data_IF_505368374484
#
_entry.id   IF_505368374484
#
_cell.length_a   1.000
_cell.length_b   1.000
_cell.length_c   1.000
_cell.angle_alpha   90.00
_cell.angle_beta   90.00
_cell.angle_gamma   90.00
#
_symmetry.space_group_name_H-M   'P 1'
#
loop_
_entity.id
_entity.type
_entity.pdbx_description
1 polymer ?
#
# COMPACT_ATOMS: atom_id res chain seq x y z
N UNK A 1 -11.98 13.10 20.08
CA UNK A 1 -12.79 12.83 18.57
C UNK A 1 -13.51 13.78 18.40
N UNK A 2 -13.82 14.59 19.38
CA UNK A 2 -14.86 16.01 18.64
C UNK A 2 -13.52 16.97 18.93
N UNK A 3 -12.66 16.88 20.12
CA UNK A 3 -11.36 17.39 20.36
C UNK A 3 -10.44 17.99 19.54
N UNK A 4 -10.05 16.83 18.93
CA UNK A 4 -9.59 16.43 17.88
C UNK A 4 -9.17 17.12 16.64
N UNK A 5 -10.60 17.36 16.49
CA UNK A 5 -11.27 17.70 15.31
C UNK A 5 -11.51 19.66 15.46
N UNK A 6 -11.60 19.81 16.77
CA UNK A 6 -12.00 21.09 16.66
C UNK A 6 -10.35 22.29 17.32
N UNK A 7 -9.35 21.03 17.23
CA UNK A 7 -7.86 21.89 17.54
C UNK A 7 -7.53 22.13 16.04
N UNK A 8 -7.63 21.46 14.95
CA UNK A 8 -7.15 21.21 13.49
C UNK A 8 -7.36 22.33 13.21
N UNK A 9 -6.72 23.11 12.70
CA UNK A 9 -6.23 24.23 11.65
C UNK A 9 -6.84 24.01 9.89
N UNK A 10 -6.55 22.47 9.60
CA UNK A 10 -6.77 22.20 8.26
C UNK A 10 -8.36 21.32 8.60
N UNK A 11 -8.90 20.82 7.59
CA UNK A 11 -9.75 19.64 7.59
C UNK A 11 -9.43 18.82 7.61
N UNK A 12 -10.01 18.40 8.56
CA UNK A 12 -9.40 17.16 9.15
C UNK A 12 -10.33 16.03 9.72
N UNK A 13 -10.74 15.36 8.50
CA UNK A 13 -11.79 14.00 8.68
C UNK A 13 -10.65 12.88 10.03
N UNK A 14 -11.67 12.80 11.25
CA UNK A 14 -11.31 11.74 12.24
C UNK A 14 -12.03 9.95 12.54
N UNK A 15 -11.66 9.14 11.91
CA UNK A 15 -12.26 7.89 12.11
C UNK A 15 -12.17 7.32 13.61
N UNK A 16 -12.52 7.10 15.21
CA UNK A 16 -12.30 6.70 16.16
C UNK A 16 -13.13 5.39 16.31
N UNK A 17 -12.28 4.47 17.13
CA UNK A 17 -12.17 3.05 17.33
C UNK A 17 -13.94 2.59 17.12
N UNK A 18 -14.54 3.46 17.73
CA UNK A 18 -16.08 3.25 17.40
C UNK A 18 -16.64 3.17 16.32
N UNK A 19 -16.74 3.88 15.72
CA UNK A 19 -16.93 3.87 13.55
C UNK A 19 -16.06 2.57 13.36
N UNK A 20 -15.16 2.02 13.50
CA UNK A 20 -14.66 1.29 13.14
C UNK A 20 -14.86 -0.06 13.15
N UNK A 21 -15.54 -0.14 14.43
CA UNK A 21 -15.82 -1.54 14.98
C UNK A 21 -17.24 -1.56 14.26
N UNK A 22 -18.05 -0.09 14.03
CA UNK A 22 -19.25 -0.62 13.65
C UNK A 22 -19.43 -1.02 12.05
N UNK A 23 -18.02 -0.39 11.60
CA UNK A 23 -18.16 -0.47 10.32
C UNK A 23 -17.43 -2.40 9.56
N UNK A 24 -17.23 -3.35 10.76
CA UNK A 24 -16.83 -4.66 10.64
C UNK A 24 -15.93 -4.83 9.46
N UNK A 25 -15.13 -4.03 8.91
CA UNK A 25 -14.69 -4.15 7.71
C UNK A 25 -12.99 -5.66 8.39
N UNK A 26 -12.72 -6.41 7.23
CA UNK A 26 -11.73 -6.91 7.92
C UNK A 26 -10.22 -6.59 7.11
N UNK A 27 -10.27 -5.16 6.47
CA UNK A 27 -8.94 -4.95 6.16
C UNK A 27 -8.90 -3.46 5.97
N UNK A 28 -7.90 -2.95 6.56
CA UNK A 28 -7.40 -1.48 5.99
C UNK A 28 -8.08 -0.55 5.25
N UNK A 29 -7.38 -1.50 3.88
CA UNK A 29 -8.10 -0.89 2.78
C UNK A 29 -9.49 -0.77 2.43
N UNK A 30 -10.58 -1.55 3.37
CA UNK A 30 -11.96 -1.57 2.95
C UNK A 30 -12.40 -0.10 3.84
N UNK A 31 -11.84 0.09 4.98
CA UNK A 31 -12.47 1.01 5.91
C UNK A 31 -11.92 2.13 4.79
N UNK A 32 -10.95 2.33 4.03
CA UNK A 32 -10.58 3.65 3.38
C UNK A 32 -10.96 3.78 2.28
N UNK A 33 -11.75 3.03 1.86
CA UNK A 33 -13.00 2.64 0.28
C UNK A 33 -14.43 3.37 0.70
N UNK A 34 -14.57 3.70 2.19
CA UNK A 34 -15.71 3.67 2.52
C UNK A 34 -15.49 5.67 2.89
N UNK A 35 -14.33 6.47 2.96
CA UNK A 35 -13.88 7.50 3.11
C UNK A 35 -14.34 8.90 1.86
N UNK A 36 -14.79 9.11 2.45
CA UNK A 36 -15.39 10.48 1.04
C UNK A 36 -14.42 11.17 -0.04
N UNK A 37 -14.03 11.24 -0.74
CA UNK A 37 -12.86 11.56 -1.50
C UNK A 37 -11.45 10.63 -1.61
N UNK A 38 -11.60 9.25 -0.85
CA UNK A 38 -10.08 8.37 -1.26
C UNK A 38 -10.49 7.18 -1.94
N UNK A 39 -10.35 7.05 -3.12
CA UNK A 39 -9.95 6.17 -3.94
C UNK A 39 -8.96 5.26 -3.66
N UNK A 40 -9.20 4.08 -3.81
CA UNK A 40 -8.15 2.33 -3.95
C UNK A 40 -8.28 2.08 -5.26
N UNK A 41 -7.10 2.65 -5.99
CA UNK A 41 -6.97 1.90 -7.52
C UNK A 41 -6.42 0.03 -7.11
N UNK A 42 -6.49 -0.63 -8.43
CA UNK A 42 -5.94 -1.64 -8.31
C UNK A 42 -7.05 -2.77 -8.67
N UNK A 43 -7.30 -3.77 -8.21
CA UNK A 43 -7.76 -4.88 -8.53
C UNK A 43 -8.67 -5.17 -6.92
N UNK A 44 -10.22 -5.41 -6.65
CA UNK A 44 -10.35 -5.80 -5.50
C UNK A 44 -9.54 -6.72 -4.82
N UNK A 45 -9.56 -6.80 -3.50
CA UNK A 45 -8.59 -7.63 -2.25
C UNK A 45 -6.93 -7.54 -3.09
N UNK A 46 -6.59 -6.91 -3.47
CA UNK A 46 -4.81 -6.69 -3.83
C UNK A 46 -4.20 -5.22 -3.05
N UNK A 47 -4.62 -4.84 -2.32
CA UNK A 47 -4.50 -3.55 -1.83
C UNK A 47 -3.91 -2.46 -3.19
N UNK A 48 -4.61 -1.78 -3.65
CA UNK A 48 -4.18 -0.76 -4.96
C UNK A 48 -3.29 0.67 -4.15
N UNK A 49 -2.99 1.69 -5.17
CA UNK A 49 -2.64 2.54 -4.73
C UNK A 49 -3.99 3.70 -4.13
N UNK A 50 -3.75 3.67 -2.91
CA UNK A 50 -4.27 5.08 -2.27
C UNK A 50 -4.35 6.32 -2.64
N UNK A 51 -5.70 7.03 -3.26
CA UNK A 51 -5.47 8.06 -3.92
C UNK A 51 -6.23 8.72 -3.41
N UNK A 52 -6.30 10.50 -3.08
CA UNK A 52 -7.43 11.07 -2.78
C UNK A 52 -7.45 12.44 -3.85
N UNK A 53 -8.85 12.37 -3.73
CA UNK A 53 -9.50 14.14 -5.00
C UNK A 53 -9.17 13.44 -5.97
N UNK A 54 -9.13 12.38 -6.49
CA UNK A 54 -8.52 12.22 -8.03
C UNK A 54 -7.44 12.06 -8.33
N UNK A 55 -6.84 12.76 -7.79
CA UNK A 55 -5.08 12.83 -7.93
C UNK A 55 -4.52 11.53 -8.13
N UNK A 56 -3.30 12.19 -8.99
CA UNK A 56 -2.43 10.84 -9.23
C UNK A 56 -1.66 9.72 -7.96
N UNK A 57 -1.28 9.08 -8.18
CA UNK A 57 -0.33 8.26 -7.37
C UNK A 57 0.78 9.09 -7.05
N UNK A 58 1.62 9.09 -5.59
CA UNK A 58 2.60 9.70 -5.25
C UNK A 58 1.82 11.39 -4.36
N UNK A 59 0.48 12.02 -4.70
CA UNK A 59 0.63 13.17 -4.13
C UNK A 59 -0.57 12.79 -3.10
N UNK A 60 -0.70 11.37 -2.37
CA UNK A 60 -1.18 11.12 -1.43
C UNK A 60 0.10 10.46 -0.64
N UNK A 61 0.34 11.46 0.87
CA UNK A 61 0.46 10.54 1.63
C UNK A 61 0.29 9.93 2.73
N UNK A 62 0.71 8.28 3.08
CA UNK A 62 0.06 7.44 4.04
C UNK A 62 1.08 7.81 4.88
N UNK A 63 0.78 7.61 6.19
CA UNK A 63 1.62 7.44 7.64
C UNK A 63 0.86 6.55 8.48
N UNK A 64 1.87 6.15 9.33
CA UNK A 64 1.32 5.26 10.18
C UNK A 64 2.29 5.77 12.23
N UNK A 65 1.67 6.35 12.67
CA UNK A 65 1.83 7.24 14.03
C UNK A 65 2.63 8.05 13.94
N UNK A 66 2.02 9.08 12.36
CA UNK A 66 2.98 10.14 11.58
C UNK A 66 4.26 10.30 11.09
N UNK A 67 4.93 8.89 10.72
CA UNK A 67 5.91 8.33 10.26
C UNK A 67 5.20 8.14 8.78
N UNK A 68 6.27 8.18 8.00
CA UNK A 68 5.59 7.81 6.55
C UNK A 68 6.04 5.76 5.85
N UNK A 69 5.34 5.35 5.41
CA UNK A 69 5.80 4.57 5.12
C UNK A 69 6.46 3.57 4.44
N UNK A 70 7.46 3.03 4.40
CA UNK A 70 8.34 2.52 3.66
C UNK A 70 7.79 2.32 2.35
N UNK A 71 8.37 2.45 1.02
CA UNK A 71 8.29 1.67 -0.50
C UNK A 71 8.22 0.65 -0.20
N UNK A 72 7.06 0.04 -0.94
CA UNK A 72 6.10 -1.22 -0.79
C UNK A 72 5.44 -1.83 0.23
N UNK A 73 5.91 -0.87 1.18
CA UNK A 73 4.17 -1.43 2.81
C UNK A 73 3.18 -1.53 1.95
N UNK A 74 2.34 -2.59 2.53
CA UNK A 74 0.80 -2.31 2.39
C UNK A 74 0.06 -2.33 3.39
N UNK A 75 -0.75 -1.40 3.52
CA UNK A 75 -1.36 -0.84 4.82
C UNK A 75 -2.42 -1.97 5.15
N UNK A 76 -2.63 -3.31 3.68
CA UNK A 76 -3.47 -4.15 4.29
C UNK A 76 -2.70 -5.52 5.19
N UNK A 77 -1.51 -4.97 6.00
CA UNK A 77 -0.65 -5.61 7.07
C UNK A 77 -1.10 -5.44 7.77
N UNK A 78 -1.38 -3.76 8.11
CA UNK A 78 -2.15 -4.12 9.24
C UNK A 78 -3.95 -4.49 9.66
N UNK A 79 -4.25 -4.68 10.64
CA UNK A 79 -5.38 -5.16 11.03
C UNK A 79 -6.32 -4.50 11.66
N UNK A 80 -7.59 -3.87 11.24
CA UNK A 80 -8.38 -2.87 12.07
C UNK A 80 -8.30 -2.78 13.49
N UNK A 81 -8.17 -4.08 14.25
CA UNK A 81 -8.28 -3.90 15.82
C UNK A 81 -6.79 -3.10 16.37
N UNK A 82 -6.01 -3.09 15.44
CA UNK A 82 -4.42 -2.88 15.88
C UNK A 82 -4.42 -1.32 15.83
N UNK A 83 -5.60 -0.34 15.19
CA UNK A 83 -5.63 1.10 14.66
C UNK A 83 -6.92 1.30 15.77
N UNK A 84 -6.29 2.59 16.07
CA UNK A 84 -7.56 3.65 17.33
C UNK A 84 -8.10 4.29 16.10
N UNK A 85 -7.57 4.93 15.39
CA UNK A 85 -8.16 6.25 14.49
C UNK A 85 -7.49 6.09 13.57
N UNK A 86 -8.27 6.37 12.55
CA UNK A 86 -7.54 6.68 10.97
C UNK A 86 -8.19 8.48 10.73
N UNK A 87 -6.70 9.38 10.88
CA UNK A 87 -6.40 10.74 10.43
C UNK A 87 -6.38 11.02 8.94
N UNK A 88 -7.71 11.79 8.69
CA UNK A 88 -7.44 12.10 6.97
C UNK A 88 -7.50 13.40 6.90
N UNK A 89 -6.22 14.08 6.55
CA UNK A 89 -6.21 15.36 6.36
C UNK A 89 -6.30 16.01 4.40
N UNK A 90 -6.99 16.84 4.19
CA UNK A 90 -7.46 16.89 2.84
C UNK A 90 -6.33 18.10 2.27
N UNK A 91 -5.90 18.90 3.66
CA UNK A 91 -4.66 19.61 2.82
C UNK A 91 -3.71 19.21 3.36
N UNK A 92 -2.48 19.85 2.52
CA UNK A 92 -0.99 19.62 3.47
C UNK A 92 -0.63 20.70 4.46
N UNK A 93 -0.03 19.82 5.37
CA UNK A 93 0.57 20.78 6.75
C UNK A 93 1.85 20.78 6.63
N UNK A 94 2.30 21.92 7.39
CA UNK A 94 3.99 21.86 7.63
C UNK A 94 4.62 20.92 7.85
N UNK A 95 4.28 19.45 8.79
CA UNK A 95 4.58 18.54 8.75
C UNK A 95 4.90 17.57 7.65
N UNK A 96 3.62 17.43 6.88
CA UNK A 96 3.48 16.61 5.09
C UNK A 96 4.11 17.71 4.16
N UNK A 97 4.00 18.69 4.68
CA UNK A 97 5.29 19.20 3.07
C UNK A 97 4.09 19.44 1.88
N UNK A 98 5.22 19.65 0.53
CA UNK A 98 4.62 19.89 -0.47
C UNK A 98 4.27 18.20 -1.39
N UNK A 99 4.71 17.26 -0.95
CA UNK A 99 4.26 15.89 -1.60
C UNK A 99 3.01 15.50 -1.34
N UNK A 100 2.45 15.87 -0.03
CA UNK A 100 0.98 15.38 -0.06
C UNK A 100 -0.24 16.82 -0.14
N UNK A 101 -0.06 17.19 -1.98
CA UNK A 101 -1.03 17.80 -2.46
C UNK A 101 -2.16 17.24 -2.32
N UNK A 102 -2.67 15.98 -2.18
CA UNK A 102 -3.70 15.95 -2.80
C UNK A 102 -4.48 15.66 -1.20
N UNK A 103 -3.40 15.35 0.15
CA UNK A 103 -3.69 15.39 1.49
C UNK A 103 -2.80 14.33 2.10
N UNK A 104 -2.78 13.98 3.30
CA UNK A 104 -2.61 12.96 3.91
C UNK A 104 -3.50 11.88 4.72
N UNK A 105 -3.17 10.96 4.91
CA UNK A 105 -4.23 9.79 5.61
C UNK A 105 -2.61 9.01 6.46
N UNK A 106 -3.39 9.29 8.10
CA UNK A 106 -2.02 8.72 9.16
C UNK A 106 -2.91 7.87 9.53
N UNK A 107 -2.68 6.90 10.01
CA UNK A 107 -2.69 5.27 10.46
C UNK A 107 -2.48 5.82 12.15
N UNK A 108 -2.89 5.60 12.98
CA UNK A 108 -2.90 5.78 14.60
C UNK A 108 -3.13 4.65 15.28
N UNK A 109 -1.61 3.44 15.04
CA UNK A 109 -2.11 2.69 15.93
C UNK A 109 -2.26 2.45 17.62
N UNK A 110 -3.33 1.54 18.03
CA UNK A 110 -3.06 1.80 19.57
C UNK A 110 -1.96 1.51 20.18
N UNK A 111 -2.29 2.23 21.33
CA UNK A 111 -0.79 2.29 22.21
C UNK A 111 -0.91 1.51 23.19
N UNK A 112 -2.33 0.70 23.64
CA UNK A 112 -2.73 -0.11 24.58
C UNK A 112 -3.14 -1.03 24.39
N UNK A 113 -2.48 -2.33 24.09
CA UNK A 113 -3.50 -3.90 24.10
C UNK A 113 -3.71 -3.89 25.45
N UNK A 114 -4.96 -3.38 25.72
CA UNK A 114 -5.88 -4.15 26.50
C UNK A 114 -6.06 -5.54 26.80
N UNK A 115 -6.46 -6.10 25.43
CA UNK A 115 -6.91 -7.52 24.98
C UNK A 115 -5.78 -8.02 24.83
N UNK A 116 -5.50 -9.27 25.10
CA UNK A 116 -4.10 -10.21 24.31
C UNK A 116 -4.81 -10.32 22.89
N UNK A 117 -4.29 -10.01 21.76
CA UNK A 117 -4.42 -10.16 20.42
C UNK A 117 -3.95 -11.23 19.90
N UNK A 118 -4.38 -12.18 19.38
CA UNK A 118 -3.45 -13.52 18.84
C UNK A 118 -4.57 -13.79 17.53
N UNK A 119 -4.09 -13.37 16.13
CA UNK A 119 -5.08 -13.37 15.19
C UNK A 119 -3.88 -13.34 13.50
N UNK A 120 -4.70 -15.21 13.60
CA UNK A 120 -3.51 -15.29 12.13
C UNK A 120 -5.20 -15.62 11.47
N UNK A 121 -4.44 -14.80 10.05
CA UNK A 121 -4.96 -14.50 8.71
C UNK A 121 -4.55 -15.40 7.49
N UNK A 122 -4.94 -16.07 6.66
CA UNK A 122 -4.82 -17.55 5.80
C UNK A 122 -5.57 -16.91 4.59
N UNK A 123 -4.82 -16.51 3.26
CA UNK A 123 -5.48 -16.17 2.05
C UNK A 123 -4.96 -16.81 1.19
N UNK A 124 -6.40 -18.05 0.08
CA UNK A 124 -5.51 -18.35 -0.84
C UNK A 124 -6.37 -17.62 -2.10
N UNK A 125 -5.51 -17.63 -3.63
CA UNK A 125 -6.50 -17.21 -4.18
C UNK A 125 -5.93 -18.09 -6.00
N UNK A 126 -6.68 -17.62 -6.75
CA UNK A 126 -5.99 -17.98 -8.55
C UNK A 126 -6.69 -16.99 -9.49
N UNK A 127 -6.01 -16.43 -10.25
CA UNK A 127 -6.01 -15.58 -10.98
C UNK A 127 -5.20 -15.39 -11.88
N UNK A 128 -5.52 -15.35 -13.05
CA UNK A 128 -5.19 -16.00 -14.58
C UNK A 128 -4.28 -16.95 -14.44
N UNK A 129 -4.49 -18.73 -13.88
CA UNK A 129 -4.22 -19.63 -13.68
C UNK A 129 -3.09 -19.40 -12.82
N UNK A 130 -2.66 -19.01 -12.25
CA UNK A 130 -1.67 -18.49 -11.20
C UNK A 130 -2.43 -18.34 -9.92
N UNK A 131 -1.36 -19.36 -9.10
CA UNK A 131 -1.82 -19.69 -7.15
C UNK A 131 -1.24 -18.07 -6.31
N UNK A 132 -2.12 -17.94 -5.56
CA UNK A 132 -1.91 -16.72 -4.69
C UNK A 132 -2.01 -16.94 -3.35
N UNK A 133 -1.43 -16.72 -2.60
CA UNK A 133 -1.69 -16.58 -0.95
C UNK A 133 -0.61 -15.57 -0.11
N UNK A 134 -1.29 -15.38 1.28
CA UNK A 134 -0.53 -15.13 2.18
C UNK A 134 -1.32 -15.32 3.23
N UNK A 135 -0.51 -15.07 4.54
CA UNK A 135 -0.40 -15.48 6.05
C UNK A 135 0.23 -14.75 6.55
N UNK A 136 -1.00 -13.68 7.91
CA UNK A 136 -0.66 -13.07 8.51
C UNK A 136 -0.61 -13.58 10.14
N UNK A 137 0.35 -12.78 10.73
CA UNK A 137 -0.17 -13.21 12.36
C UNK A 137 0.36 -12.30 12.83
N UNK A 138 -0.57 -11.42 14.12
CA UNK A 138 -0.74 -10.52 14.39
C UNK A 138 -0.15 -11.55 16.27
N UNK A 139 0.38 -10.67 17.10
CA UNK A 139 0.34 -10.86 18.34
C UNK A 139 0.61 -9.43 19.42
N UNK A 140 -0.31 -9.01 19.56
CA UNK A 140 0.16 -7.95 21.07
C UNK A 140 -0.46 -8.85 22.50
N UNK A 141 -0.34 -8.36 23.50
CA UNK A 141 0.01 -8.50 25.03
C UNK A 141 0.70 -7.64 25.68
N UNK A 142 0.03 -7.56 26.91
CA UNK A 142 0.74 -6.52 28.38
C UNK A 142 1.17 -7.77 29.20
N UNK A 143 2.31 -7.78 29.41
CA UNK A 143 3.01 -8.68 30.68
C UNK A 143 3.97 -7.30 31.46
N UNK A 144 3.19 -7.54 32.53
CA UNK A 144 3.48 -6.49 33.58
C UNK A 144 3.70 -4.64 32.77
N UNK A 145 5.11 -4.29 32.68
CA UNK A 145 5.38 -2.74 32.02
C UNK A 145 5.56 -2.89 30.52
N UNK A 146 5.99 -4.13 30.18
CA UNK A 146 5.84 -4.69 29.18
C UNK A 146 4.33 -4.62 28.13
N UNK A 147 4.56 -4.02 26.75
CA UNK A 147 3.11 -3.50 26.52
C UNK A 147 3.82 -3.83 24.62
N UNK A 148 3.34 -5.34 23.88
CA UNK A 148 3.59 -5.43 22.27
C UNK A 148 2.84 -5.43 21.33
N UNK A 149 3.00 -5.36 20.55
CA UNK A 149 1.76 -5.57 19.37
C UNK A 149 2.92 -5.69 18.21
N UNK A 150 3.10 -7.06 18.12
CA UNK A 150 3.65 -8.00 16.78
C UNK A 150 3.36 -8.03 15.57
N UNK A 151 3.44 -8.14 14.30
CA UNK A 151 2.64 -8.42 13.22
C UNK A 151 4.15 -9.09 12.21
N UNK A 152 3.72 -10.33 11.42
CA UNK A 152 4.43 -11.21 10.50
C UNK A 152 3.48 -11.06 9.80
N UNK A 153 3.67 -11.25 8.19
CA UNK A 153 3.27 -11.52 6.82
C UNK A 153 3.82 -11.80 6.12
N UNK A 154 3.56 -12.86 5.73
CA UNK A 154 3.98 -13.34 3.99
C UNK A 154 2.88 -13.80 3.02
N UNK A 155 3.87 -13.34 1.61
CA UNK A 155 2.59 -13.17 0.30
C UNK A 155 3.79 -13.39 -1.05
N UNK A 156 2.87 -14.35 -1.60
CA UNK A 156 2.91 -14.70 -2.75
C UNK A 156 1.85 -14.74 -3.75
N UNK A 157 2.47 -13.46 -4.78
CA UNK A 157 1.17 -12.62 -5.57
C UNK A 157 1.60 -12.58 -7.22
N UNK A 158 0.81 -13.07 -7.75
CA UNK A 158 0.82 -13.18 -9.50
C UNK A 158 0.57 -12.14 -10.40
N UNK A 159 0.47 -11.41 -11.00
CA UNK A 159 -0.27 -10.44 -11.83
C UNK A 159 0.38 -10.75 -13.31
N UNK A 160 -0.61 -11.66 -14.17
CA UNK A 160 -0.85 -11.60 -15.12
C UNK A 160 -1.74 -10.56 -15.70
N UNK A 161 -1.04 -9.67 -16.95
CA UNK A 161 -1.72 -8.90 -17.72
C UNK A 161 -1.56 -8.53 -19.47
N UNK A 162 -2.81 -8.71 -19.88
CA UNK A 162 -2.75 -8.62 -21.45
C UNK A 162 -3.26 -7.63 -21.57
N UNK A 163 -2.23 -6.40 -22.77
CA UNK A 163 -2.46 -5.48 -23.65
C UNK A 163 -2.16 -5.28 -24.86
N UNK A 164 -3.14 -4.52 -25.53
CA UNK A 164 -3.18 -4.31 -27.05
C UNK A 164 -3.27 -2.70 -27.11
N UNK A 165 -2.70 -2.41 -27.74
CA UNK A 165 -1.86 -0.82 -27.72
C UNK A 165 -2.36 -0.48 -29.86
N UNK A 166 -3.17 -0.40 -30.33
CA UNK A 166 -3.08 0.75 -31.01
C UNK A 166 -3.07 1.77 -31.32
N UNK A 167 -1.52 1.98 -32.10
CA UNK A 167 -0.98 3.77 -32.77
C UNK A 167 -1.69 3.96 -34.16
N UNK A 168 -2.08 4.90 -34.44
CA UNK A 168 -2.38 5.50 -35.60
C UNK A 168 -2.13 6.74 -36.05
N UNK A 169 -1.12 7.12 -36.71
CA UNK A 169 -1.16 8.20 -37.54
C UNK A 169 -1.50 8.64 -38.78
N UNK A 170 -1.72 9.71 -38.58
CA UNK A 170 -2.74 10.45 -40.44
C UNK A 170 -1.89 12.02 -40.52
N UNK A 171 -1.60 11.96 -41.92
CA UNK A 171 -0.99 12.81 -42.48
C UNK A 171 -2.66 14.51 -42.81
N UNK A 172 -1.85 15.61 -42.42
CA UNK A 172 -2.55 16.39 -42.64
C UNK A 172 -3.51 16.93 -44.10
N UNK A 173 -3.37 15.39 -44.85
CA UNK A 173 -4.63 15.45 -45.92
C UNK A 173 -5.39 14.10 -45.58
N UNK A 174 -5.37 13.60 -44.78
CA UNK A 174 -5.97 12.33 -43.48
C UNK A 174 -5.86 11.36 -44.21
N UNK A 175 -4.57 10.88 -44.90
CA UNK A 175 -3.95 9.67 -45.27
C UNK A 175 -3.44 9.14 -43.98
N UNK A 176 -3.78 7.81 -43.72
CA UNK A 176 -3.24 7.09 -42.66
C UNK A 176 -1.66 6.77 -43.17
N UNK A 177 -1.06 7.57 -42.41
CA UNK A 177 0.84 7.64 -42.50
C UNK A 177 1.27 5.81 -41.78
N UNK A 178 0.98 5.91 -40.45
CA UNK A 178 1.14 4.52 -39.70
C UNK A 178 0.26 4.05 -39.13
N UNK A 179 0.57 2.56 -39.30
CA UNK A 179 -0.52 2.08 -38.32
C UNK A 179 0.00 0.48 -37.82
N UNK A 180 0.01 0.76 -36.26
CA UNK A 180 0.48 -0.27 -35.61
C UNK A 180 0.04 -0.56 -34.73
N UNK A 181 -0.17 -2.08 -34.19
CA UNK A 181 -0.92 -2.67 -33.34
C UNK A 181 0.53 -3.70 -31.99
N UNK A 182 0.34 -3.11 -31.01
CA UNK A 182 1.30 -4.07 -29.99
C UNK A 182 0.41 -4.76 -29.20
N UNK A 183 0.82 -6.09 -29.03
CA UNK A 183 0.27 -7.12 -28.12
C UNK A 183 1.00 -7.44 -27.39
N UNK A 184 1.12 -7.28 -25.30
CA UNK A 184 2.08 -7.74 -25.08
C UNK A 184 1.06 -8.69 -24.25
N UNK A 185 2.13 -9.28 -23.80
CA UNK A 185 1.56 -10.66 -22.43
C UNK A 185 2.74 -10.06 -21.70
N UNK A 186 2.38 -9.77 -20.60
CA UNK A 186 3.26 -9.94 -18.80
C UNK A 186 3.10 -10.54 -17.94
N UNK A 187 3.81 -11.27 -17.35
CA UNK A 187 3.68 -12.07 -16.26
C UNK A 187 4.93 -11.26 -14.87
N UNK A 188 4.35 -10.98 -13.93
CA UNK A 188 5.02 -10.51 -12.43
C UNK A 188 4.45 -11.55 -11.63
N UNK A 189 5.46 -12.13 -11.11
CA UNK A 189 5.75 -12.51 -9.47
C UNK A 189 6.05 -11.62 -8.47
N UNK A 190 5.58 -11.90 -7.58
CA UNK A 190 6.48 -11.07 -5.94
C UNK A 190 5.71 -11.66 -4.57
N UNK A 191 6.87 -11.98 -3.57
CA UNK A 191 7.08 -12.74 -2.67
C UNK A 191 7.66 -11.77 -1.55
N UNK A 192 7.47 -11.91 -0.84
CA UNK A 192 7.94 -11.52 1.12
C UNK A 192 7.61 -11.40 2.26
N UNK A 193 7.86 -10.92 3.11
CA UNK A 193 8.09 -11.14 4.11
C UNK A 193 8.66 -9.88 4.96
N UNK A 194 7.45 -9.84 5.58
CA UNK A 194 7.22 -8.20 6.58
C UNK A 194 6.85 -8.59 7.89
N UNK A 195 8.11 -7.94 8.61
CA UNK A 195 7.82 -7.99 10.54
C UNK A 195 7.80 -6.75 10.59
N UNK A 196 6.68 -6.27 11.46
CA UNK A 196 6.69 -4.87 11.91
C UNK A 196 5.83 -4.46 13.48
N UNK A 197 5.85 -3.92 13.64
CA UNK A 197 4.82 -3.46 15.03
C UNK A 197 5.64 -2.29 16.37
N UNK A 198 5.24 -2.37 17.62
CA UNK A 198 5.34 -1.94 18.47
C UNK A 198 5.39 -2.14 20.09
N UNK A 199 6.94 -2.35 20.68
CA UNK A 199 7.23 -2.45 22.07
C UNK A 199 7.16 -1.28 22.84
N UNK A 200 6.51 -1.38 23.69
CA UNK A 200 6.70 -0.40 24.73
C UNK A 200 6.91 -0.96 25.86
N UNK A 201 7.89 -0.51 26.60
CA UNK A 201 8.06 -0.90 28.09
C UNK A 201 8.18 0.90 29.11
N UNK A 202 7.31 0.51 30.00
CA UNK A 202 6.82 1.36 31.54
C UNK A 202 8.37 1.23 31.98
N UNK A 203 9.42 2.31 32.35
CA UNK A 203 9.93 2.14 33.45
C UNK A 203 9.54 2.81 35.05
N UNK A 204 10.07 2.67 35.61
CA UNK A 204 9.49 2.50 37.29
C UNK A 204 10.32 4.41 37.84
N UNK A 205 10.27 4.95 36.92
CA UNK A 205 10.26 6.55 36.62
C UNK A 205 9.16 7.43 36.62
N UNK A 206 8.41 6.26 35.95
CA UNK A 206 7.09 7.23 34.95
C UNK A 206 7.50 7.65 33.00
N UNK A 207 8.34 7.28 32.93
CA UNK A 207 9.11 7.15 32.09
C UNK A 207 8.91 6.18 30.81
N UNK A 208 8.72 6.18 29.40
CA UNK A 208 8.39 5.16 28.45
C UNK A 208 9.48 5.33 27.64
N UNK A 209 9.44 3.82 26.90
CA UNK A 209 10.40 3.66 26.02
C UNK A 209 9.81 2.90 24.68
N UNK A 210 10.04 2.87 23.70
CA UNK A 210 8.72 2.77 22.72
C UNK A 210 10.28 2.26 21.67
N UNK A 211 10.13 0.84 20.92
CA UNK A 211 10.68 0.67 20.14
C UNK A 211 9.46 0.12 18.82
N UNK A 212 10.08 0.71 17.81
CA UNK A 212 8.94 0.20 16.18
C UNK A 212 9.88 -0.70 15.42
N UNK A 213 10.29 -1.92 15.53
CA UNK A 213 11.00 -2.74 14.56
C UNK A 213 10.30 -2.66 13.14
N UNK A 214 11.14 -2.53 12.17
CA UNK A 214 10.38 -2.88 10.56
C UNK A 214 11.20 -3.85 9.86
N UNK A 215 10.87 -4.85 9.15
CA UNK A 215 11.84 -5.58 8.37
C UNK A 215 10.98 -5.93 7.61
N UNK A 216 11.23 -5.68 6.06
CA UNK A 216 10.72 -5.95 4.75
C UNK A 216 11.73 -6.40 3.83
N UNK A 217 11.30 -7.79 3.42
CA UNK A 217 12.47 -8.61 2.32
C UNK A 217 11.16 -8.95 1.09
N UNK A 218 11.39 -8.40 -0.06
CA UNK A 218 10.61 -8.55 -1.43
C UNK A 218 11.23 -9.25 -2.56
N UNK A 219 10.86 -9.90 -3.51
CA UNK A 219 11.79 -10.62 -4.58
C UNK A 219 10.64 -10.55 -5.65
N UNK A 220 10.86 -9.85 -6.51
CA UNK A 220 10.06 -9.79 -7.86
C UNK A 220 10.76 -10.28 -9.25
N UNK A 221 9.87 -10.94 -9.76
CA UNK A 221 10.35 -11.32 -11.48
C UNK A 221 9.00 -10.77 -12.25
N UNK A 222 9.67 -10.23 -13.45
CA UNK A 222 8.93 -9.93 -14.28
C UNK A 222 9.39 -10.92 -15.62
N UNK A 223 8.15 -11.02 -16.20
CA UNK A 223 8.67 -11.31 -17.96
C UNK A 223 7.26 -10.05 -18.82
N UNK A 224 7.53 -10.39 -19.78
CA UNK A 224 6.76 -9.70 -20.58
C UNK A 224 7.09 -9.88 -22.25
N UNK A 225 6.33 -10.51 -22.97
CA UNK A 225 6.89 -10.51 -24.44
C UNK A 225 6.05 -9.75 -25.08
N UNK A 226 6.52 -9.02 -25.99
CA UNK A 226 5.34 -8.05 -27.31
C UNK A 226 5.33 -8.28 -28.59
N UNK A 227 4.39 -8.00 -29.56
CA UNK A 227 4.81 -8.28 -30.95
C UNK A 227 3.94 -7.43 -31.68
N UNK A 228 4.84 -6.97 -32.28
CA UNK A 228 4.17 -5.40 -33.23
C UNK A 228 4.46 -6.11 -34.69
N UNK A 229 3.28 -5.46 -34.76
CA UNK A 229 2.37 -5.71 -36.11
C UNK A 229 2.17 -4.21 -36.51
N UNK A 230 2.89 -3.88 -37.83
CA UNK A 230 2.54 -2.60 -39.14
C UNK A 230 2.04 -2.68 -39.98
N UNK A 231 1.48 -1.58 -40.61
CA UNK A 231 0.54 -0.94 -41.88
C UNK A 231 0.36 0.26 -41.89
N UNK A 232 0.60 0.73 -43.83
CA UNK A 232 1.32 -0.80 -44.67
C UNK A 232 2.26 -0.66 -44.50
N UNK A 233 2.63 -2.08 -45.09
CA UNK A 233 4.36 -2.66 -44.88
C UNK A 233 5.24 -1.89 -45.73
N UNK A 234 5.06 -0.92 -46.37
CA UNK A 234 5.76 -0.35 -47.54
C UNK A 234 7.11 -0.26 -47.08
N UNK A 235 7.28 0.12 -45.57
CA UNK A 235 8.47 0.94 -44.90
C UNK A 235 8.28 0.75 -43.51
N UNK A 236 8.74 -0.35 -43.18
CA UNK A 236 8.62 -1.18 -41.48
C UNK A 236 9.43 0.37 -40.95
N UNK A 237 8.72 0.93 -39.97
CA UNK A 237 9.56 1.99 -38.91
C UNK A 237 9.86 1.33 -37.56
N UNK A 238 9.89 0.52 -37.62
CA UNK A 238 10.12 -0.25 -36.30
C UNK A 238 11.60 -1.31 -36.28
N UNK A 239 12.12 -1.02 -35.61
CA UNK A 239 13.45 -1.85 -35.60
C UNK A 239 13.36 -2.90 -35.41
N UNK A 240 11.84 -3.53 -34.80
CA UNK A 240 11.72 -5.09 -34.13
C UNK A 240 10.29 -5.20 -34.38
N UNK A 241 10.50 -6.63 -34.61
CA UNK A 241 8.50 -7.30 -34.54
C UNK A 241 8.28 -8.33 -33.45
N UNK A 242 9.65 -8.34 -32.62
CA UNK A 242 9.16 -9.21 -31.08
C UNK A 242 9.98 -9.09 -30.35
N UNK A 243 9.29 -8.15 -28.98
CA UNK A 243 10.44 -8.31 -28.05
C UNK A 243 9.94 -9.32 -26.54
N UNK A 244 11.49 -9.43 -26.17
CA UNK A 244 10.72 -10.29 -24.88
C UNK A 244 11.55 -9.74 -23.94
N UNK A 245 11.53 -9.51 -22.27
CA UNK A 245 11.98 -8.63 -21.27
C UNK A 245 11.84 -9.36 -20.39
N UNK A 246 12.65 -9.80 -19.23
CA UNK A 246 12.97 -10.32 -18.56
C UNK A 246 13.80 -9.41 -17.03
N UNK A 247 13.01 -9.28 -16.03
CA UNK A 247 13.65 -8.57 -14.87
C UNK A 247 13.29 -8.98 -13.50
N UNK A 248 14.63 -8.96 -12.79
CA UNK A 248 14.59 -9.76 -11.27
C UNK A 248 14.56 -8.03 -10.21
N UNK A 249 13.98 -8.20 -9.07
CA UNK A 249 14.31 -7.43 -8.13
C UNK A 249 14.15 -7.77 -6.86
N UNK A 250 15.02 -7.79 -5.61
CA UNK A 250 15.72 -8.08 -4.65
C UNK A 250 15.49 -6.69 -4.04
N UNK A 251 14.36 -6.81 -2.63
CA UNK A 251 14.42 -5.36 -2.16
C UNK A 251 14.24 -5.79 -0.64
N UNK A 252 15.36 -5.28 0.34
CA UNK A 252 15.38 -5.67 1.52
C UNK A 252 15.25 -4.20 2.76
N UNK A 253 14.35 -4.01 3.60
CA UNK A 253 14.66 -3.11 4.62
C UNK A 253 14.81 -3.30 6.02
N UNK A 254 15.66 -3.04 6.89
CA UNK A 254 15.52 -3.00 8.47
C UNK A 254 15.52 -1.76 8.60
N UNK A 255 14.61 -1.35 9.89
CA UNK A 255 14.65 0.03 10.68
C UNK A 255 13.94 -0.48 11.83
N UNK A 256 14.92 0.29 12.79
CA UNK A 256 14.47 0.46 13.93
C UNK A 256 14.05 1.78 14.76
N UNK A 257 13.25 2.01 14.74
CA UNK A 257 12.56 3.00 15.10
C UNK A 257 12.84 3.56 16.83
N UNK A 258 13.35 3.94 17.66
CA UNK A 258 13.45 3.85 19.43
C UNK A 258 13.10 5.63 19.89
N UNK A 259 11.71 5.73 20.82
CA UNK A 259 11.46 6.98 21.37
C UNK A 259 11.21 6.51 22.76
N UNK A 260 12.03 7.46 23.39
CA UNK A 260 11.58 7.81 24.83
C UNK A 260 11.33 9.33 25.32
N UNK A 261 10.35 8.73 26.49
CA UNK A 261 9.22 10.29 26.53
C UNK A 261 9.51 10.06 28.33
N UNK A 262 10.01 11.12 28.72
CA UNK A 262 10.09 11.65 29.95
C UNK A 262 8.87 12.00 30.48
#
# INVERSE_FOLDING_TARGET
DSEARRQSTASKIVIGRDELDRMGDTSVSDVLKRLPGVTIGGRPGRGGEIRMRGLGSGYTQILVNGERIPFGFSIDTLTPEQIERIEVSRAPTAETGARAIAGSINIVLREDVKRRLNNVNLGLGREAGQNQANASWTRGDQVGDLNYNLSLSAFRNHNADHSVVSTTDTSNSGATTLAQTELRDSLSRRSGVHLGGRVLYKLSGGDNVSLMPFVMTTRATSSASATLTEAPLSSPLASWATADTRGDSNFSLARLNAQWQG
#
